data_IF_254011029008
#
_entry.id   IF_254011029008
#
_cell.length_a   1.000
_cell.length_b   1.000
_cell.length_c   1.000
_cell.angle_alpha   90.00
_cell.angle_beta   90.00
_cell.angle_gamma   90.00
#
_symmetry.space_group_name_H-M   'P 1'
#
loop_
_entity.id
_entity.type
_entity.pdbx_description
1 polymer ?
#
# COMPACT_ATOMS: atom_id res chain seq x y z
N UNK A 1 58.15 -19.57 13.94
CA UNK A 1 56.82 -20.28 13.98
C UNK A 1 55.59 -19.45 13.67
N UNK A 2 55.22 -18.87 12.58
CA UNK A 2 53.61 -18.37 12.60
C UNK A 2 52.61 -19.37 13.00
N UNK A 3 52.27 -18.35 13.36
CA UNK A 3 50.54 -19.03 13.40
C UNK A 3 49.94 -18.03 12.73
N UNK A 4 49.21 -19.15 11.61
CA UNK A 4 48.40 -18.62 10.85
C UNK A 4 46.86 -18.15 11.91
N UNK A 5 46.78 -16.94 11.70
CA UNK A 5 45.36 -15.89 12.21
C UNK A 5 44.44 -17.05 11.06
N UNK A 6 43.00 -17.95 11.60
CA UNK A 6 42.42 -18.18 10.68
C UNK A 6 41.42 -17.32 10.16
N UNK A 7 40.53 -16.43 9.23
CA UNK A 7 39.71 -15.47 9.18
C UNK A 7 38.79 -15.99 10.40
N UNK A 8 37.77 -14.78 10.84
CA UNK A 8 36.71 -14.98 11.19
C UNK A 8 35.67 -15.63 10.74
N UNK A 9 34.91 -16.15 10.53
CA UNK A 9 33.77 -16.93 9.85
C UNK A 9 32.68 -15.71 9.46
N UNK A 10 32.11 -14.72 9.02
CA UNK A 10 30.78 -13.82 9.14
C UNK A 10 29.92 -15.02 9.05
N UNK A 11 29.42 -14.51 10.45
CA UNK A 11 28.01 -14.67 10.56
C UNK A 11 26.67 -14.30 9.30
N UNK A 12 26.68 -14.76 8.77
CA UNK A 12 25.61 -14.37 7.79
C UNK A 12 24.32 -14.26 8.09
N UNK A 13 23.88 -13.06 8.47
CA UNK A 13 22.58 -12.27 9.11
C UNK A 13 21.49 -13.55 8.64
N UNK A 14 20.56 -13.38 9.59
CA UNK A 14 19.90 -14.16 9.42
C UNK A 14 18.74 -13.56 7.66
N UNK A 15 18.25 -14.00 7.02
CA UNK A 15 17.20 -14.05 5.80
C UNK A 15 16.16 -12.99 6.65
N UNK A 16 15.86 -12.09 5.93
CA UNK A 16 14.79 -11.37 6.32
C UNK A 16 14.51 -10.18 5.26
N UNK A 17 12.90 -9.79 4.85
CA UNK A 17 12.68 -9.47 4.24
C UNK A 17 12.67 -8.09 3.75
N UNK A 18 12.53 -7.30 3.02
CA UNK A 18 12.69 -5.90 3.08
C UNK A 18 11.82 -4.79 1.87
N UNK A 19 11.33 -4.26 2.28
CA UNK A 19 10.11 -3.55 1.66
C UNK A 19 10.53 -2.13 1.06
N UNK A 20 10.43 -2.20 0.20
CA UNK A 20 10.38 -0.34 -0.56
C UNK A 20 9.35 -0.07 -1.05
N UNK A 21 9.00 1.32 -1.31
CA UNK A 21 8.04 1.61 -1.85
C UNK A 21 8.42 1.94 -3.74
N UNK A 22 8.34 1.67 -4.92
CA UNK A 22 8.31 1.62 -6.46
C UNK A 22 7.83 3.65 -6.65
N UNK A 23 9.12 4.20 -6.37
CA UNK A 23 8.59 5.53 -6.41
C UNK A 23 8.39 6.04 -8.09
N UNK A 24 9.27 5.43 -9.17
CA UNK A 24 9.22 5.50 -10.07
C UNK A 24 7.63 5.43 -10.88
N UNK A 25 7.10 4.07 -10.23
CA UNK A 25 5.59 3.69 -10.73
C UNK A 25 4.98 4.62 -10.07
N UNK A 26 5.28 5.22 -8.57
CA UNK A 26 4.66 6.51 -8.52
C UNK A 26 4.89 7.65 -9.20
N UNK A 27 5.22 8.12 -9.66
CA UNK A 27 5.64 9.17 -10.49
C UNK A 27 5.19 8.97 -11.72
N UNK A 28 4.48 7.89 -12.13
CA UNK A 28 4.08 7.97 -13.75
C UNK A 28 2.94 7.11 -13.72
N UNK A 29 2.42 6.55 -12.34
CA UNK A 29 0.94 6.16 -12.48
C UNK A 29 0.04 6.59 -11.98
N UNK A 30 -0.53 8.04 -11.56
CA UNK A 30 -1.64 8.92 -11.12
C UNK A 30 -2.63 9.20 -12.25
N UNK A 31 -3.60 10.10 -11.89
CA UNK A 31 -4.79 10.80 -12.72
C UNK A 31 -4.91 11.50 -11.88
N UNK A 32 -5.32 12.87 -12.37
CA UNK A 32 -6.25 13.73 -11.39
C UNK A 32 -7.79 13.87 -12.06
N UNK A 33 -8.74 13.57 -11.79
CA UNK A 33 -10.16 13.04 -12.81
C UNK A 33 -11.14 13.75 -11.47
N UNK A 34 -12.58 13.88 -12.44
CA UNK A 34 -13.93 14.09 -11.77
C UNK A 34 -14.32 12.45 -12.50
N UNK A 35 -14.78 11.66 -11.34
CA UNK A 35 -15.36 10.35 -11.16
C UNK A 35 -16.58 9.73 -10.46
N UNK A 36 -17.57 9.45 -10.89
CA UNK A 36 -18.67 8.89 -10.13
C UNK A 36 -18.04 8.14 -9.20
N UNK A 37 -18.41 8.04 -7.94
CA UNK A 37 -18.33 7.33 -6.80
C UNK A 37 -19.51 6.83 -6.24
N UNK A 38 -20.52 6.19 -7.39
CA UNK A 38 -21.60 5.35 -6.56
C UNK A 38 -21.89 4.89 -5.05
N UNK A 39 -23.11 5.24 -4.17
CA UNK A 39 -23.40 4.77 -2.93
C UNK A 39 -23.12 3.49 -2.90
N UNK A 40 -23.05 2.54 -3.74
CA UNK A 40 -22.58 0.95 -3.42
C UNK A 40 -21.36 0.34 -3.81
N UNK A 41 -20.66 1.75 -3.66
CA UNK A 41 -19.03 1.08 -3.80
C UNK A 41 -18.65 0.85 -2.48
N UNK A 42 -18.28 0.05 -2.23
CA UNK A 42 -17.63 -0.15 -0.91
C UNK A 42 -16.08 0.82 0.01
N UNK A 43 -15.34 1.30 -1.17
CA UNK A 43 -14.36 2.47 -1.01
C UNK A 43 -15.74 3.60 -0.67
N UNK A 44 -16.45 3.84 -1.07
CA UNK A 44 -17.58 4.96 -0.68
C UNK A 44 -18.01 4.85 1.01
N UNK A 45 -18.56 3.12 1.11
CA UNK A 45 -19.01 2.95 2.33
C UNK A 45 -18.01 3.16 3.25
N UNK A 46 -17.11 2.26 3.11
CA UNK A 46 -15.84 2.20 4.16
C UNK A 46 -14.97 3.16 4.50
N UNK A 47 -14.59 4.39 3.55
CA UNK A 47 -14.35 5.73 3.61
C UNK A 47 -14.94 6.95 4.24
N UNK A 48 -16.43 6.58 4.17
CA UNK A 48 -17.15 7.48 4.62
C UNK A 48 -17.50 8.77 3.16
N UNK A 49 -17.07 8.25 2.71
CA UNK A 49 -17.09 9.69 1.20
C UNK A 49 -18.99 9.83 0.96
N UNK A 50 -18.79 10.85 0.86
CA UNK A 50 -20.23 10.92 0.33
C UNK A 50 -20.44 10.61 -1.48
N UNK A 51 -21.13 10.08 -1.54
CA UNK A 51 -21.84 9.93 -2.68
C UNK A 51 -21.76 10.57 -4.18
N UNK A 52 -21.52 10.26 -5.29
CA UNK A 52 -21.90 11.09 -6.31
C UNK A 52 -20.40 11.30 -7.44
N UNK A 53 -20.35 12.36 -8.02
CA UNK A 53 -18.85 12.69 -8.72
C UNK A 53 -17.89 13.62 -7.50
N UNK A 54 -17.44 13.00 -7.70
CA UNK A 54 -15.86 13.60 -6.98
C UNK A 54 -15.00 13.76 -7.68
N UNK A 55 -13.64 15.18 -7.23
CA UNK A 55 -12.83 15.29 -7.70
C UNK A 55 -12.05 14.28 -6.79
N UNK A 56 -10.92 13.49 -7.66
CA UNK A 56 -10.51 12.57 -7.09
C UNK A 56 -8.26 12.30 -8.04
N UNK A 57 -7.63 12.03 -7.16
CA UNK A 57 -6.44 11.71 -7.64
C UNK A 57 -6.17 10.17 -7.39
N UNK A 58 -6.54 9.30 -8.65
CA UNK A 58 -6.09 8.01 -8.21
C UNK A 58 -4.35 7.71 -8.62
N UNK A 59 -3.72 6.70 -7.98
CA UNK A 59 -2.68 6.40 -8.33
C UNK A 59 -2.38 4.92 -8.11
N UNK A 60 -1.17 4.33 -8.60
CA UNK A 60 -0.60 2.93 -8.03
C UNK A 60 0.34 3.09 -7.45
N UNK A 61 0.40 1.86 -6.27
CA UNK A 61 1.09 1.83 -4.99
C UNK A 61 1.98 0.57 -5.63
N UNK A 62 3.02 0.45 -5.48
CA UNK A 62 3.98 -0.80 -5.76
C UNK A 62 4.89 -0.83 -4.54
N UNK A 63 5.36 -2.08 -3.90
CA UNK A 63 5.83 -3.09 -2.93
C UNK A 63 6.56 -4.17 -3.18
N UNK A 64 7.77 -3.40 -3.55
CA UNK A 64 9.01 -4.75 -3.73
C UNK A 64 9.15 -4.98 -2.46
N UNK A 65 9.56 -7.11 -2.48
CA UNK A 65 10.13 -7.45 -1.72
C UNK A 65 11.95 -7.66 -2.21
N UNK A 66 12.69 -7.16 -1.69
CA UNK A 66 14.15 -6.46 -1.88
C UNK A 66 14.83 -7.52 -1.20
N UNK A 67 14.46 -8.31 -0.14
CA UNK A 67 15.14 -9.05 0.84
C UNK A 67 15.44 -10.29 0.38
N UNK A 68 16.10 -10.94 1.25
CA UNK A 68 16.40 -12.22 1.16
C UNK A 68 15.43 -12.98 1.78
N UNK A 69 14.08 -12.73 2.45
CA UNK A 69 13.57 -13.95 3.07
C UNK A 69 12.20 -13.41 2.19
N UNK A 70 11.27 -14.37 2.40
CA UNK A 70 9.95 -13.42 2.35
C UNK A 70 9.11 -12.93 3.46
N UNK A 71 7.97 -12.05 3.03
CA UNK A 71 7.18 -12.38 3.91
C UNK A 71 6.30 -12.98 3.76
N UNK A 72 5.70 -14.37 4.91
CA UNK A 72 4.49 -15.06 5.12
C UNK A 72 3.50 -14.73 6.43
N UNK A 73 2.76 -14.22 5.87
CA UNK A 73 1.54 -14.17 7.08
C UNK A 73 0.52 -15.08 6.95
N UNK A 74 0.17 -15.57 5.89
CA UNK A 74 -0.25 -17.06 6.02
C UNK A 74 -2.10 -16.79 5.73
N UNK A 75 -2.92 -17.22 6.55
CA UNK A 75 -4.63 -17.17 6.51
C UNK A 75 -5.31 -16.07 7.03
N UNK A 76 -5.51 -15.13 6.84
CA UNK A 76 -6.23 -14.28 7.97
C UNK A 76 -6.96 -14.67 8.56
N UNK A 77 -7.99 -15.51 8.53
CA UNK A 77 -8.83 -16.10 8.78
C UNK A 77 -8.31 -16.93 10.36
N UNK A 78 -6.90 -17.09 10.26
CA UNK A 78 -5.87 -18.20 11.71
C UNK A 78 -5.56 -17.08 12.23
N UNK A 79 -5.17 -15.47 11.88
CA UNK A 79 -5.18 -14.53 12.59
C UNK A 79 -6.78 -13.60 13.43
N UNK A 80 -7.35 -13.82 12.91
CA UNK A 80 -8.67 -13.32 13.49
C UNK A 80 -9.22 -14.25 14.79
N UNK A 81 -9.38 -15.16 14.21
CA UNK A 81 -9.61 -16.62 14.99
C UNK A 81 -8.19 -16.73 16.23
N UNK A 82 -7.13 -15.96 16.28
CA UNK A 82 -6.55 -15.96 17.42
C UNK A 82 -6.30 -14.53 18.52
N UNK A 83 -7.48 -13.70 17.31
CA UNK A 83 -7.42 -12.04 17.70
C UNK A 83 -5.57 -11.32 18.29
N UNK A 84 -5.06 -12.00 17.30
CA UNK A 84 -3.60 -11.06 17.39
C UNK A 84 -3.59 -9.58 16.77
N UNK A 85 -4.59 -9.10 16.79
CA UNK A 85 -4.78 -7.77 15.88
C UNK A 85 -3.81 -7.17 14.53
N UNK A 86 -3.59 -8.49 13.81
CA UNK A 86 -2.97 -8.13 12.75
C UNK A 86 -4.13 -7.97 11.73
N UNK A 87 -4.96 -8.21 11.54
CA UNK A 87 -6.19 -8.05 10.81
C UNK A 87 -7.34 -7.33 11.22
N UNK A 88 -8.06 -6.05 10.03
CA UNK A 88 -9.20 -6.10 10.34
C UNK A 88 -9.68 -6.54 9.57
N UNK A 89 -11.49 -6.48 10.14
CA UNK A 89 -12.73 -6.43 9.24
C UNK A 89 -13.01 -5.73 8.43
N UNK A 90 -13.20 -5.52 7.07
CA UNK A 90 -13.86 -4.90 6.26
C UNK A 90 -15.03 -5.59 5.39
N UNK A 91 -16.35 -4.71 6.20
CA UNK A 91 -17.68 -5.03 6.68
C UNK A 91 -18.21 -5.13 5.52
N UNK A 92 -17.81 -4.36 3.54
CA UNK A 92 -18.62 -4.35 2.66
C UNK A 92 -17.75 -5.42 2.09
N UNK A 93 -17.06 -6.23 1.49
CA UNK A 93 -16.45 -7.43 0.83
C UNK A 93 -16.36 -8.22 1.55
N UNK A 94 -17.02 -8.71 3.11
CA UNK A 94 -16.27 -9.65 4.06
C UNK A 94 -14.78 -10.31 3.84
N UNK A 95 -13.79 -9.73 3.76
CA UNK A 95 -12.26 -10.05 3.26
C UNK A 95 -11.42 -9.13 4.71
N UNK A 96 -10.42 -9.49 5.07
CA UNK A 96 -9.40 -9.16 6.42
C UNK A 96 -8.33 -8.34 5.29
N UNK A 97 -8.45 -6.81 5.90
CA UNK A 97 -7.49 -5.75 5.70
C UNK A 97 -6.41 -5.80 6.88
N UNK A 98 -4.89 -6.01 6.01
CA UNK A 98 -3.80 -5.60 7.28
C UNK A 98 -4.11 -4.54 7.43
N UNK A 99 -3.58 -4.75 8.93
CA UNK A 99 -3.54 -3.21 9.24
C UNK A 99 -2.02 -2.66 9.59
N UNK A 100 -1.67 -1.54 9.14
CA UNK A 100 -0.53 -1.11 8.95
C UNK A 100 0.36 -1.48 7.82
N UNK A 101 -0.20 -1.35 6.61
CA UNK A 101 0.04 -1.94 5.57
C UNK A 101 1.17 -0.65 5.26
N UNK A 102 0.59 0.19 4.56
CA UNK A 102 0.80 1.66 4.00
C UNK A 102 0.15 2.43 4.89
N UNK A 103 0.93 3.71 4.92
CA UNK A 103 0.51 4.96 5.26
C UNK A 103 0.32 5.78 3.53
N UNK A 104 -0.56 6.12 2.81
CA UNK A 104 -0.77 7.00 1.51
C UNK A 104 -0.90 8.44 2.55
N UNK A 105 -0.14 9.71 1.82
CA UNK A 105 -0.22 11.03 2.19
C UNK A 105 0.40 11.66 0.73
N UNK A 106 -0.68 12.74 0.85
CA UNK A 106 -1.19 13.65 0.26
C UNK A 106 -0.12 14.83 0.40
N UNK A 107 0.98 15.41 -0.09
CA UNK A 107 1.39 16.39 1.00
C UNK A 107 1.61 18.06 0.06
N UNK A 108 1.35 19.29 0.57
CA UNK A 108 1.50 20.21 0.33
C UNK A 108 2.75 20.47 0.60
N UNK A 109 3.61 20.91 -0.14
CA UNK A 109 5.17 21.15 0.56
C UNK A 109 5.79 22.52 0.40
N UNK A 110 4.60 23.77 0.22
CA UNK A 110 4.52 24.66 0.74
C UNK A 110 3.70 24.95 2.04
N UNK A 111 3.36 24.08 3.00
CA UNK A 111 1.94 24.37 4.24
C UNK A 111 2.74 23.21 5.00
N UNK A 112 3.26 21.81 4.34
CA UNK A 112 3.43 21.05 5.36
C UNK A 112 1.87 20.16 5.59
N UNK A 113 0.73 20.83 5.06
CA UNK A 113 -0.85 20.09 4.92
C UNK A 113 -0.70 18.96 4.55
N UNK A 114 -1.51 17.46 5.16
CA UNK A 114 -1.67 16.22 4.60
C UNK A 114 -2.83 16.02 4.69
N UNK A 115 -3.37 15.34 3.59
CA UNK A 115 -4.32 14.53 3.39
C UNK A 115 -3.94 13.16 2.66
N UNK A 116 -5.19 12.19 3.85
CA UNK A 116 -4.86 10.69 3.64
C UNK A 116 -5.69 9.99 2.48
N UNK A 117 -5.36 9.26 2.23
CA UNK A 117 -6.03 7.80 1.55
C UNK A 117 -7.69 7.77 2.41
N UNK A 118 -9.07 7.44 1.61
CA UNK A 118 -10.05 6.92 2.62
C UNK A 118 -9.90 5.61 3.16
N UNK A 119 -9.46 4.27 2.40
CA UNK A 119 -9.06 3.22 2.40
C UNK A 119 -7.98 3.01 3.07
N UNK A 120 -8.03 1.89 4.39
CA UNK A 120 -7.59 1.51 5.48
C UNK A 120 -7.04 0.28 5.57
N UNK A 121 -7.37 -0.65 4.49
CA UNK A 121 -5.97 -1.80 4.24
C UNK A 121 -6.36 -2.20 3.12
N UNK A 122 -5.43 -3.10 2.70
CA UNK A 122 -4.82 -4.21 1.72
C UNK A 122 -5.00 -5.34 2.10
N UNK A 123 -4.59 -6.44 1.23
CA UNK A 123 -4.08 -8.01 1.47
C UNK A 123 -2.60 -7.71 0.96
N UNK A 124 -1.64 -8.70 1.66
CA UNK A 124 -0.48 -8.63 0.24
C UNK A 124 -0.92 -10.30 -0.31
N UNK A 125 -0.70 -10.40 -1.57
CA UNK A 125 -0.33 -11.28 -2.28
C UNK A 125 1.07 -10.68 -3.34
N UNK A 126 1.53 -11.77 -3.95
CA UNK A 126 2.32 -11.38 -5.15
C UNK A 126 1.92 -11.05 -6.48
N UNK A 127 2.13 -9.99 -6.61
CA UNK A 127 0.81 -9.33 -7.84
C UNK A 127 1.62 -9.30 -9.36
N UNK A 128 2.94 -8.94 -8.86
CA UNK A 128 4.29 -8.26 -9.81
C UNK A 128 5.52 -9.13 -9.54
N UNK A 129 6.46 -9.27 -10.62
CA UNK A 129 7.58 -9.50 -10.20
C UNK A 129 8.55 -8.01 -9.54
N UNK A 130 9.39 -7.98 -8.67
CA UNK A 130 10.01 -7.00 -8.13
C UNK A 130 11.30 -6.56 -8.97
N UNK A 131 10.54 -4.86 -9.74
CA UNK A 131 11.76 -4.85 -10.76
C UNK A 131 13.27 -4.49 -10.19
N UNK A 132 13.75 -5.11 -11.02
CA UNK A 132 15.68 -4.76 -11.18
C UNK A 132 15.99 -3.82 -10.78
N UNK A 133 15.57 -2.09 -11.41
CA UNK A 133 15.36 -0.92 -11.19
C UNK A 133 15.58 -0.42 -10.28
N UNK A 134 14.83 -1.56 -8.93
CA UNK A 134 14.73 -0.74 -7.33
C UNK A 134 15.40 -1.87 -6.55
N UNK A 135 16.17 -3.05 -7.42
CA UNK A 135 17.31 -3.78 -6.29
C UNK A 135 16.25 -5.18 -6.32
N UNK A 136 15.30 -5.04 -6.87
CA UNK A 136 14.15 -6.89 -6.94
C UNK A 136 15.33 -7.56 -7.41
N UNK A 137 15.14 -8.60 -6.55
CA UNK A 137 15.90 -10.35 -6.73
C UNK A 137 14.89 -10.90 -8.02
N UNK A 138 15.59 -11.66 -9.04
CA UNK A 138 14.78 -12.60 -10.08
C UNK A 138 13.69 -13.29 -9.04
N UNK A 139 12.51 -12.96 -9.51
CA UNK A 139 11.47 -13.40 -9.17
C UNK A 139 11.42 -15.68 -8.73
N UNK A 140 10.98 -16.04 -8.13
CA UNK A 140 10.94 -17.33 -8.44
C UNK A 140 9.84 -17.60 -8.59
N UNK A 141 8.78 -18.47 -8.09
CA UNK A 141 7.17 -19.05 -8.59
C UNK A 141 6.90 -17.85 -7.42
N UNK A 142 5.51 -17.61 -8.04
CA UNK A 142 4.22 -16.85 -6.62
C UNK A 142 4.04 -18.00 -5.55
N UNK A 143 4.42 -18.02 -4.42
CA UNK A 143 3.62 -18.55 -3.38
C UNK A 143 2.14 -17.98 -2.83
N UNK A 144 2.36 -16.43 -2.63
CA UNK A 144 1.06 -15.96 -1.95
C UNK A 144 0.34 -15.36 -3.21
N UNK A 145 -1.27 -15.97 -3.15
CA UNK A 145 -1.52 -15.82 -4.29
C UNK A 145 -3.41 -15.39 -4.06
N UNK A 146 -3.73 -15.67 -2.99
CA UNK A 146 -5.41 -15.46 -2.09
C UNK A 146 -5.24 -14.57 -0.94
N UNK A 147 -5.88 -13.66 -1.04
CA UNK A 147 -6.27 -12.97 0.45
C UNK A 147 -7.05 -13.22 0.64
N UNK A 148 -7.86 -14.11 0.56
CA UNK A 148 -8.88 -15.40 1.70
C UNK A 148 -10.12 -14.43 2.02
N UNK A 149 -11.10 -14.95 2.27
CA UNK A 149 -12.17 -14.39 2.68
C UNK A 149 -12.50 -14.81 4.03
N UNK A 150 -13.59 -14.20 4.80
CA UNK A 150 -14.43 -14.95 5.89
C UNK A 150 -14.87 -16.47 5.50
N UNK A 151 -14.34 -17.64 6.40
CA UNK A 151 -14.64 -18.73 5.87
C UNK A 151 -13.80 -19.35 4.47
N UNK A 152 -12.90 -18.57 3.36
CA UNK A 152 -12.31 -18.91 2.50
C UNK A 152 -10.84 -18.83 3.10
N UNK A 153 -10.21 -19.84 2.85
CA UNK A 153 -8.56 -19.83 3.18
C UNK A 153 -8.02 -18.67 2.00
N UNK A 154 -7.14 -17.86 3.25
CA UNK A 154 -6.47 -17.44 2.39
C UNK A 154 -4.78 -18.13 2.01
N UNK A 155 -4.07 -17.06 2.05
CA UNK A 155 -1.92 -17.02 2.11
C UNK A 155 -1.62 -16.20 1.50
N UNK A 156 -1.65 -15.20 2.11
CA UNK A 156 -0.93 -13.92 2.52
C UNK A 156 0.50 -13.68 2.48
N UNK A 157 1.56 -12.86 1.82
CA UNK A 157 2.69 -12.50 2.16
C UNK A 157 3.36 -12.33 0.78
N UNK A 158 4.56 -11.68 0.61
CA UNK A 158 4.85 -10.97 -0.89
C UNK A 158 6.70 -11.78 -0.60
N UNK A 159 6.81 -12.89 -1.62
CA UNK A 159 7.89 -13.66 -1.66
C UNK A 159 9.13 -12.76 -1.76
N UNK A 160 10.54 -13.45 -1.86
CA UNK A 160 11.71 -12.77 -2.35
C UNK A 160 11.53 -12.43 -4.01
N UNK A 161 11.61 -11.13 -5.01
CA UNK A 161 11.85 -10.65 -6.17
C UNK A 161 10.47 -10.61 -6.70
N UNK A 162 8.98 -10.24 -5.56
CA UNK A 162 7.86 -10.21 -6.04
C UNK A 162 7.82 -8.99 -5.02
N UNK A 163 6.45 -8.27 -5.85
CA UNK A 163 6.10 -6.62 -5.65
C UNK A 163 4.44 -7.24 -5.26
N UNK A 164 3.61 -6.91 -4.75
CA UNK A 164 2.37 -6.44 -4.08
C UNK A 164 2.25 -5.10 -4.52
N UNK A 165 1.09 -5.31 -5.45
CA UNK A 165 0.79 -3.77 -6.68
C UNK A 165 -0.39 -3.39 -6.48
N UNK A 166 -1.30 -2.36 -6.47
CA UNK A 166 -2.31 -1.55 -5.69
C UNK A 166 -2.31 -0.61 -7.04
N UNK A 167 -3.10 -1.19 -8.32
CA UNK A 167 -3.18 -0.54 -9.38
C UNK A 167 -4.01 0.64 -9.22
N UNK A 168 -4.06 1.77 -10.09
CA UNK A 168 -4.51 2.96 -9.73
C UNK A 168 -6.58 2.61 -9.62
N UNK A 169 -6.75 1.85 -10.60
CA UNK A 169 -8.52 0.97 -11.11
C UNK A 169 -9.25 0.64 -9.42
N UNK A 170 -8.33 0.05 -8.68
CA UNK A 170 -8.74 -0.65 -7.50
C UNK A 170 -9.82 0.41 -6.81
N UNK A 171 -10.46 0.01 -5.81
CA UNK A 171 -11.62 0.60 -4.98
C UNK A 171 -10.68 0.95 -4.24
N UNK A 172 -10.80 2.26 -3.87
CA UNK A 172 -10.02 3.18 -2.49
C UNK A 172 -8.56 3.54 -3.15
N UNK A 173 -8.26 3.29 -4.17
CA UNK A 173 -6.71 3.69 -4.56
C UNK A 173 -6.85 4.94 -4.69
N UNK A 174 -7.16 6.25 -4.26
CA UNK A 174 -7.54 7.73 -4.67
C UNK A 174 -7.53 8.22 -3.30
N UNK A 175 -7.27 9.81 -3.28
CA UNK A 175 -7.09 10.66 -2.41
C UNK A 175 -8.78 11.56 -2.97
N UNK A 176 -9.49 11.76 -2.18
CA UNK A 176 -10.65 12.37 -2.53
C UNK A 176 -10.16 14.09 -2.27
N UNK A 177 -10.69 15.43 -3.59
CA UNK A 177 -9.91 16.12 -3.50
C UNK A 177 -10.72 17.51 -3.18
N UNK A 178 -12.69 17.56 -3.37
CA UNK A 178 -13.21 17.93 -2.92
C UNK A 178 -13.81 18.06 -1.26
N UNK A 179 -13.06 17.80 -0.79
CA UNK A 179 -13.83 17.59 0.79
C UNK A 179 -14.69 16.25 1.16
N UNK A 180 -15.37 15.53 -0.02
CA UNK A 180 -16.07 14.65 -0.24
C UNK A 180 -15.80 13.56 0.99
N UNK A 181 -14.91 13.41 1.56
CA UNK A 181 -14.52 12.18 2.51
C UNK A 181 -14.18 13.14 4.27
N UNK A 182 -14.83 14.53 4.23
CA UNK A 182 -14.36 15.40 5.19
C UNK A 182 -13.25 15.72 5.95
N UNK A 183 -12.47 15.68 4.70
CA UNK A 183 -10.76 15.89 4.74
C UNK A 183 -11.27 17.85 4.06
N UNK A 184 -10.66 18.61 4.58
CA UNK A 184 -10.35 19.80 4.02
C UNK A 184 -10.26 19.69 2.20
N UNK A 185 -10.84 20.77 1.51
CA UNK A 185 -10.72 20.26 0.03
C UNK A 185 -9.11 21.03 -0.25
N UNK A 186 -8.09 20.12 -1.36
CA UNK A 186 -7.19 20.31 -1.68
C UNK A 186 -6.81 21.28 -2.83
N UNK A 187 -6.53 22.54 -2.67
CA UNK A 187 -6.37 23.42 -3.48
C UNK A 187 -5.59 23.11 -4.85
N UNK A 188 -5.40 23.35 -6.04
CA UNK A 188 -4.93 23.39 -7.09
C UNK A 188 -3.30 23.95 -6.96
N UNK A 189 -2.28 22.99 -7.28
CA UNK A 189 -1.05 23.71 -7.15
C UNK A 189 0.01 22.03 -7.41
N UNK A 190 1.51 22.14 -7.02
CA UNK A 190 2.13 20.93 -6.76
C UNK A 190 2.10 20.40 -5.59
N UNK A 191 1.94 18.99 -5.66
CA UNK A 191 1.80 17.94 -4.38
C UNK A 191 3.16 16.66 -4.12
N UNK A 192 2.99 16.05 -3.85
CA UNK A 192 4.06 15.16 -3.48
C UNK A 192 2.90 13.95 -2.23
N UNK A 193 3.28 12.87 -3.54
CA UNK A 193 2.72 11.27 -2.83
C UNK A 193 3.42 11.04 -1.95
N UNK A 194 3.24 10.96 -1.11
CA UNK A 194 4.11 9.96 0.03
C UNK A 194 3.79 8.79 0.49
N UNK A 195 3.94 7.51 0.38
CA UNK A 195 3.61 6.15 0.80
C UNK A 195 4.36 5.63 1.68
N UNK A 196 4.02 5.03 2.90
CA UNK A 196 5.36 4.28 3.47
C UNK A 196 4.87 3.07 3.82
N UNK A 197 5.25 2.26 3.42
CA UNK A 197 4.58 0.50 3.73
C UNK A 197 5.51 0.36 5.18
N UNK A 198 4.75 -0.66 5.79
CA UNK A 198 5.07 -1.26 7.21
C UNK A 198 5.72 0.11 7.89
N UNK A 199 4.47 1.03 8.10
CA UNK A 199 4.85 2.29 8.79
C UNK A 199 5.22 1.82 9.91
N UNK A 200 5.76 2.79 11.03
CA UNK A 200 6.27 2.96 12.54
C UNK A 200 4.88 3.41 13.37
N UNK A 201 4.91 2.89 14.17
CA UNK A 201 4.11 2.79 15.10
C UNK A 201 4.54 3.39 16.54
N UNK A 202 3.69 3.67 17.55
CA UNK A 202 3.70 3.58 18.67
C UNK A 202 2.40 2.95 19.04
N UNK A 203 2.96 1.75 19.81
CA UNK A 203 2.14 0.56 20.13
C UNK A 203 0.92 1.27 21.42
N UNK A 204 0.04 1.39 20.98
CA UNK A 204 -0.68 1.39 22.58
C UNK A 204 -1.21 0.57 24.00
N UNK A 205 -1.28 0.94 25.03
CA UNK A 205 -1.68 0.65 25.92
C UNK A 205 -2.14 -0.80 25.34
N UNK A 206 -2.04 -2.30 25.68
CA UNK A 206 -1.87 -3.44 25.43
C UNK A 206 -2.23 -3.92 23.46
N UNK A 207 -1.73 -2.99 23.04
CA UNK A 207 -1.27 -3.26 21.53
C UNK A 207 0.16 -3.97 21.14
N UNK A 208 0.50 -4.87 20.71
CA UNK A 208 1.20 -5.66 20.02
C UNK A 208 2.13 -4.77 19.94
N UNK A 209 3.62 -5.03 20.27
CA UNK A 209 4.68 -4.23 19.26
C UNK A 209 5.52 -5.29 19.10
N UNK A 210 5.34 -6.04 17.58
CA UNK A 210 5.87 -7.34 17.66
C UNK A 210 7.86 -7.28 16.92
N UNK A 211 7.61 -6.01 16.00
CA UNK A 211 8.94 -5.63 15.81
C UNK A 211 9.22 -4.10 15.91
N UNK A 212 10.70 -4.10 16.56
CA UNK A 212 11.00 -3.00 16.50
C UNK A 212 12.41 -1.94 15.62
N UNK A 213 11.97 -1.13 15.52
CA UNK A 213 13.06 -0.40 15.01
C UNK A 213 14.27 0.03 15.62
N UNK A 214 15.64 0.47 15.25
CA UNK A 214 16.76 1.30 15.96
C UNK A 214 16.52 2.46 17.28
N UNK A 215 15.27 2.82 16.31
CA UNK A 215 14.77 4.49 16.82
C UNK A 215 13.60 3.91 18.10
N UNK A 216 13.11 2.65 18.14
CA UNK A 216 12.08 2.11 18.90
C UNK A 216 10.44 2.55 18.86
N UNK A 217 10.52 2.67 17.59
CA UNK A 217 9.17 2.63 16.44
C UNK A 217 8.70 0.93 16.28
N UNK A 218 7.34 0.23 16.32
CA UNK A 218 7.24 -0.54 16.08
C UNK A 218 6.83 -0.93 15.05
N UNK A 219 7.05 -2.25 14.15
CA UNK A 219 6.29 -2.60 13.03
C UNK A 219 5.96 -3.80 13.06
N UNK A 220 4.75 -3.89 11.96
CA UNK A 220 3.60 -4.79 12.18
C UNK A 220 5.00 -6.27 11.34
N UNK A 221 5.50 -5.90 10.63
CA UNK A 221 6.75 -7.29 9.52
C UNK A 221 8.07 -7.19 10.10
N UNK A 222 8.76 -7.71 10.36
CA UNK A 222 9.90 -7.70 10.48
C UNK A 222 10.70 -7.54 9.63
N UNK A 223 11.69 -6.26 9.20
CA UNK A 223 12.15 -6.31 7.84
C UNK A 223 13.56 -6.22 8.29
N UNK A 224 14.62 -6.26 7.23
CA UNK A 224 16.31 -6.05 7.63
C UNK A 224 16.64 -4.81 7.48
N UNK A 225 15.48 -3.84 6.95
CA UNK A 225 15.74 -2.26 6.78
C UNK A 225 14.53 -1.69 7.10
N UNK A 226 14.10 -0.77 7.81
CA UNK A 226 13.30 0.13 7.73
C UNK A 226 13.61 1.68 7.17
N UNK A 227 14.18 1.48 7.04
CA UNK A 227 15.00 3.13 6.69
C UNK A 227 14.99 3.60 5.25
N UNK A 228 13.98 2.42 4.48
CA UNK A 228 13.83 2.12 2.50
C UNK A 228 12.36 2.26 2.43
N UNK A 229 11.36 2.20 3.60
CA UNK A 229 10.44 2.38 3.63
C UNK A 229 9.45 3.15 3.25
N UNK A 230 9.68 4.40 2.96
CA UNK A 230 9.31 5.61 1.96
C UNK A 230 9.86 5.60 0.49
N UNK A 231 8.44 5.54 -0.03
CA UNK A 231 8.65 6.41 -1.57
C UNK A 231 7.92 7.51 -2.24
N UNK A 232 8.30 8.73 -2.56
CA UNK A 232 7.65 9.69 -2.83
C UNK A 232 7.15 10.22 -4.31
N UNK A 233 6.67 10.57 -4.89
CA UNK A 233 6.74 11.46 -6.03
C UNK A 233 5.99 12.70 -6.24
N UNK A 234 6.34 13.29 -7.01
CA UNK A 234 5.78 15.19 -7.66
C UNK A 234 4.39 14.95 -8.27
N UNK A 235 3.02 15.09 -7.97
CA UNK A 235 1.86 15.54 -8.59
C UNK A 235 1.69 17.07 -8.56
N UNK A 236 1.11 17.34 -9.91
CA UNK A 236 0.32 18.29 -9.97
C UNK A 236 -0.94 18.29 -10.37
N UNK A 237 -1.84 18.73 -9.34
CA UNK A 237 -3.28 18.74 -9.34
C UNK A 237 -3.57 19.88 -10.17
N UNK A 238 -4.45 20.42 -11.18
CA UNK A 238 -5.34 21.22 -11.97
C UNK A 238 -6.45 21.74 -10.97
N UNK A 239 -6.99 23.01 -11.10
CA UNK A 239 -8.19 23.02 -11.28
C UNK A 239 -9.33 22.48 -12.04
N UNK A 240 -9.18 22.15 -13.38
CA UNK A 240 -9.96 22.05 -14.60
C UNK A 240 -9.31 20.98 -15.22
N UNK A 241 -9.44 19.12 -15.23
CA UNK A 241 -8.52 18.46 -15.02
C UNK A 241 -9.34 17.82 -16.63
N UNK A 242 -10.66 18.29 -16.81
CA UNK A 242 -11.36 18.08 -18.04
C UNK A 242 -11.67 16.58 -18.27
N UNK A 243 -12.34 16.42 -18.98
CA UNK A 243 -13.14 14.67 -19.60
C UNK A 243 -11.97 13.73 -19.50
N UNK A 244 -10.65 13.90 -19.97
CA UNK A 244 -9.55 13.06 -19.94
C UNK A 244 -8.74 12.84 -18.39
N UNK A 245 -9.15 13.25 -17.66
CA UNK A 245 -8.23 13.76 -16.29
C UNK A 245 -6.72 14.30 -16.84
N UNK A 246 -5.93 14.99 -15.74
CA UNK A 246 -4.57 15.42 -15.58
C UNK A 246 -3.68 14.32 -15.26
N UNK A 247 -2.45 14.01 -15.87
CA UNK A 247 -1.70 13.72 -15.46
C UNK A 247 -1.37 12.77 -16.46
N UNK A 248 -0.32 11.19 -16.05
CA UNK A 248 0.38 10.52 -17.12
C UNK A 248 -0.63 9.03 -17.33
N UNK A 249 -1.80 9.03 -16.36
CA UNK A 249 -2.73 8.26 -16.84
C UNK A 249 -4.03 9.19 -17.94
N UNK A 250 -3.80 10.08 -17.86
CA UNK A 250 -5.09 11.05 -18.44
C UNK A 250 -5.02 10.19 -20.03
N UNK A 251 -6.48 10.29 -19.78
CA UNK A 251 -7.34 9.20 -21.00
C UNK A 251 -7.98 7.66 -20.82
N UNK A 252 -7.25 7.24 -19.87
CA UNK A 252 -7.39 5.92 -19.42
C UNK A 252 -9.06 5.98 -19.26
N UNK A 253 -9.44 4.70 -18.89
CA UNK A 253 -10.95 3.92 -18.19
C UNK A 253 -11.38 5.03 -17.18
N UNK A 254 -12.60 4.91 -16.59
CA UNK A 254 -12.68 4.88 -15.28
C UNK A 254 -13.22 3.53 -14.57
N UNK A 255 -12.65 3.60 -13.72
CA UNK A 255 -12.95 2.06 -12.36
C UNK A 255 -14.28 1.70 -12.69
N UNK A 256 -15.93 2.61 -13.09
CA UNK A 256 -16.71 2.61 -13.21
C UNK A 256 -17.41 2.09 -14.08
N UNK A 257 -16.31 2.03 -15.21
CA UNK A 257 -16.57 1.56 -16.40
C UNK A 257 -16.91 0.12 -16.87
N UNK A 258 -16.05 -0.80 -15.80
CA UNK A 258 -16.09 -1.87 -15.59
C UNK A 258 -17.66 -2.98 -14.74
N UNK A 259 -18.17 -3.38 -15.56
CA UNK A 259 -19.70 -3.93 -15.19
C UNK A 259 -20.35 -3.51 -14.12
N UNK A 260 -20.38 -2.63 -13.43
CA UNK A 260 -20.84 -1.55 -12.30
C UNK A 260 -20.74 -2.31 -10.92
N UNK A 261 -19.73 -2.81 -10.30
CA UNK A 261 -18.87 -3.32 -9.06
C UNK A 261 -17.71 -2.51 -9.39
N UNK A 262 -17.40 -1.77 -8.28
CA UNK A 262 -15.86 -1.39 -8.25
C UNK A 262 -14.96 -2.65 -8.63
N UNK A 263 -13.32 -2.19 -8.80
CA UNK A 263 -12.52 -3.90 -8.79
C UNK A 263 -11.97 -3.06 -7.82
N UNK A 264 -11.76 -4.41 -6.70
CA UNK A 264 -11.17 -4.57 -5.75
C UNK A 264 -10.18 -5.32 -5.20
N UNK A 265 -9.44 -5.44 -4.39
CA UNK A 265 -8.62 -6.68 -3.86
C UNK A 265 -8.57 -7.64 -3.44
N UNK A 266 -7.87 -8.81 -4.18
CA UNK A 266 -8.12 -10.28 -3.29
C UNK A 266 -9.21 -10.47 -3.98
N UNK A 267 -10.37 -10.12 -5.28
CA UNK A 267 -11.24 -10.93 -5.55
C UNK A 267 -10.71 -12.19 -6.83
#
# INVERSE_FOLDING_TARGET
MSALLQPAASIAADPMPDLIVNSDLLQHQWVVRDELLPATFCSVVEGGITPGVRRILRFSVQTPNVGNADINLGDPNAHVAANDGLYEFATCHNHFHFRHYTIDQLIDPATGRVWKTAKRGFCMIDTNPAPPSVGGNPPGPRVYKTCGRVGIAGNQGISVGWADEYIFLLGGQYFVLDGGDGQPVVPPGLYKIRVTVNPPFTAATGEACPHQDPQGFCHQLPESRYDNNVGEAFVMIDDHPGRGGIGPLAGTPHASDNAGSEPLDGD
#
